data_IF_543654575340
#
_entry.id   IF_543654575340
#
_cell.length_a   1.000
_cell.length_b   1.000
_cell.length_c   1.000
_cell.angle_alpha   90.00
_cell.angle_beta   90.00
_cell.angle_gamma   90.00
#
_symmetry.space_group_name_H-M   'P 1'
#
loop_
_entity.id
_entity.type
_entity.pdbx_description
1 polymer ?
#
# COMPACT_ATOMS: atom_id res chain seq x y z
N UNK A 1 -1.84 -21.51 -33.56
CA UNK A 1 -2.18 -20.16 -34.19
C UNK A 1 -2.28 -19.16 -33.07
N UNK A 2 -0.85 -18.13 -32.86
CA UNK A 2 -1.12 -17.15 -31.80
C UNK A 2 -1.82 -15.60 -32.28
N UNK A 3 -2.22 -15.76 -31.22
CA UNK A 3 -3.50 -14.28 -31.12
C UNK A 3 -3.07 -13.47 -30.60
N UNK A 4 -2.35 -12.45 -31.43
CA UNK A 4 -1.52 -11.22 -31.18
C UNK A 4 -2.81 -10.43 -31.51
N UNK A 5 -3.33 -10.17 -29.82
CA UNK A 5 -4.07 -8.93 -29.80
C UNK A 5 -3.52 -7.52 -29.57
N UNK A 6 -3.35 -6.49 -30.95
CA UNK A 6 -3.36 -5.26 -31.04
C UNK A 6 -3.93 -4.38 -30.29
N UNK A 7 -2.77 -3.42 -29.55
CA UNK A 7 -2.92 -2.31 -28.68
C UNK A 7 -3.55 -1.12 -29.95
N UNK A 8 -4.79 -0.49 -29.56
CA UNK A 8 -4.91 0.46 -30.02
C UNK A 8 -4.98 1.81 -28.90
N UNK A 9 -3.91 2.53 -28.85
CA UNK A 9 -3.90 3.58 -27.59
C UNK A 9 -4.28 4.45 -28.46
N UNK A 10 -5.71 4.65 -28.46
CA UNK A 10 -5.82 6.02 -28.63
C UNK A 10 -6.55 6.38 -27.34
N UNK A 11 -5.30 7.13 -26.64
CA UNK A 11 -5.46 8.05 -25.56
C UNK A 11 -4.64 9.43 -25.45
N UNK A 12 -5.18 10.49 -25.76
CA UNK A 12 -3.91 11.42 -25.61
C UNK A 12 -2.75 11.66 -23.88
N UNK A 13 -2.01 11.74 -24.38
CA UNK A 13 -1.01 11.62 -22.41
C UNK A 13 -1.42 13.22 -21.72
N UNK A 14 -2.17 13.75 -22.35
CA UNK A 14 -2.60 15.43 -21.80
C UNK A 14 -3.85 15.50 -20.92
N UNK A 15 -4.56 14.07 -21.10
CA UNK A 15 -5.61 14.02 -20.65
C UNK A 15 -5.67 13.05 -19.81
N UNK A 16 -4.96 12.50 -18.99
CA UNK A 16 -4.74 11.32 -17.76
C UNK A 16 -5.39 12.87 -16.26
N UNK A 17 -6.51 12.58 -16.26
CA UNK A 17 -7.57 13.24 -15.00
C UNK A 17 -7.47 12.00 -14.32
N UNK A 18 -6.54 11.87 -13.40
CA UNK A 18 -6.38 11.21 -11.67
C UNK A 18 -6.16 9.59 -12.89
N UNK A 19 -5.28 8.87 -11.32
CA UNK A 19 -4.68 7.47 -11.68
C UNK A 19 -6.11 6.89 -11.65
N UNK A 20 -7.34 6.76 -11.18
CA UNK A 20 -8.74 6.25 -10.71
C UNK A 20 -9.55 6.56 -11.57
N UNK A 21 -9.78 7.55 -12.43
CA UNK A 21 -11.34 8.38 -12.61
C UNK A 21 -11.90 7.25 -13.34
N UNK A 22 -11.04 6.61 -13.77
CA UNK A 22 -12.36 4.84 -14.86
C UNK A 22 -12.39 3.96 -14.18
N UNK A 23 -13.28 2.84 -13.99
CA UNK A 23 -13.29 1.78 -13.65
C UNK A 23 -12.10 0.77 -15.17
N UNK A 24 -11.38 0.31 -14.41
CA UNK A 24 -10.17 -0.72 -15.01
C UNK A 24 -11.11 -1.91 -15.62
N UNK A 25 -10.48 -2.35 -16.88
CA UNK A 25 -10.60 -3.36 -17.79
C UNK A 25 -10.43 -4.82 -16.67
N UNK A 26 -11.32 -5.06 -16.28
CA UNK A 26 -11.22 -6.32 -15.88
C UNK A 26 -10.37 -7.65 -16.62
N UNK A 27 -9.16 -8.03 -16.87
CA UNK A 27 -8.66 -9.01 -17.19
C UNK A 27 -8.38 -10.50 -16.30
N UNK A 28 -9.10 -10.14 -14.85
CA UNK A 28 -8.84 -11.47 -13.89
C UNK A 28 -9.87 -11.45 -13.33
N UNK A 29 -10.96 -12.55 -13.92
CA UNK A 29 -12.57 -12.88 -13.69
C UNK A 29 -12.25 -13.21 -12.10
N UNK A 30 -10.86 -13.96 -11.66
CA UNK A 30 -11.30 -14.69 -10.39
C UNK A 30 -10.83 -13.60 -8.78
N UNK A 31 -10.14 -12.24 -9.63
CA UNK A 31 -10.05 -11.04 -8.65
C UNK A 31 -11.68 -10.52 -8.93
N UNK A 32 -12.24 -10.33 -9.79
CA UNK A 32 -13.41 -9.52 -9.56
C UNK A 32 -14.41 -10.55 -8.81
N UNK A 33 -14.50 -11.23 -9.24
CA UNK A 33 -15.31 -12.64 -8.13
C UNK A 33 -15.18 -12.54 -7.10
N UNK A 34 -14.12 -12.73 -6.48
CA UNK A 34 -13.25 -12.23 -5.03
C UNK A 34 -13.66 -10.69 -4.10
N UNK A 35 -13.69 -10.02 -5.20
CA UNK A 35 -13.81 -8.93 -4.69
C UNK A 35 -15.43 -8.50 -4.70
N UNK A 36 -16.23 -8.96 -5.28
CA UNK A 36 -17.77 -9.23 -5.45
C UNK A 36 -18.21 -9.51 -3.64
N UNK A 37 -17.31 -10.66 -3.53
CA UNK A 37 -17.40 -11.63 -2.64
C UNK A 37 -17.27 -11.08 -1.66
N UNK A 38 -16.34 -10.18 -1.35
CA UNK A 38 -15.62 -9.21 -0.47
C UNK A 38 -16.52 -8.04 -0.09
N UNK A 39 -17.32 -7.74 -0.97
CA UNK A 39 -18.20 -6.47 -0.56
C UNK A 39 -19.24 -6.65 0.92
N UNK A 40 -19.10 -7.80 0.92
CA UNK A 40 -19.87 -7.88 2.26
C UNK A 40 -18.75 -8.66 3.18
N UNK A 41 -17.62 -8.64 2.78
CA UNK A 41 -16.93 -9.23 4.38
C UNK A 41 -15.69 -8.20 4.91
N UNK A 42 -15.35 -8.65 5.87
CA UNK A 42 -14.27 -8.03 6.46
C UNK A 42 -12.90 -7.87 6.50
N UNK A 43 -12.56 -8.87 5.91
CA UNK A 43 -11.39 -9.56 5.24
C UNK A 43 -11.37 -10.08 3.78
N UNK A 44 -10.05 -9.52 3.08
CA UNK A 44 -10.04 -10.04 2.01
C UNK A 44 -9.10 -10.56 1.73
N UNK A 45 -8.37 -11.79 0.97
CA UNK A 45 -7.29 -12.86 1.23
C UNK A 45 -6.84 -13.06 -0.11
N UNK A 46 -5.91 -12.44 -0.39
CA UNK A 46 -5.04 -12.63 -1.86
C UNK A 46 -3.79 -13.17 -1.52
N UNK A 47 -3.06 -13.73 -0.85
CA UNK A 47 -2.20 -13.96 -0.92
C UNK A 47 -1.64 -15.68 -1.89
N UNK A 48 -0.27 -15.25 -2.25
CA UNK A 48 0.29 -16.17 -3.53
C UNK A 48 -0.89 -16.33 -4.79
N UNK A 49 -1.27 -15.34 -5.21
CA UNK A 49 -1.46 -15.18 -6.25
C UNK A 49 -1.52 -14.84 -7.47
N UNK A 50 0.17 -14.47 -7.98
CA UNK A 50 0.79 -13.97 -8.77
C UNK A 50 0.51 -12.36 -9.25
N UNK A 51 -0.54 -11.79 -8.29
CA UNK A 51 -1.16 -10.39 -9.17
C UNK A 51 -0.13 -9.46 -9.13
N UNK A 52 -0.22 -8.62 -9.81
CA UNK A 52 0.97 -7.93 -10.78
C UNK A 52 0.61 -6.45 -10.29
N UNK A 53 1.25 -5.55 -10.70
CA UNK A 53 0.66 -3.83 -10.20
C UNK A 53 -0.60 -3.34 -11.26
N UNK A 54 -0.82 -4.41 -12.81
CA UNK A 54 -2.11 -4.57 -13.32
C UNK A 54 -3.84 -4.33 -11.87
N UNK A 55 -3.21 -5.29 -11.59
CA UNK A 55 -4.29 -5.89 -10.82
C UNK A 55 -4.17 -4.90 -9.47
N UNK A 56 -3.44 -4.26 -9.04
CA UNK A 56 -3.48 -3.20 -8.07
C UNK A 56 -4.57 -1.92 -8.09
N UNK A 57 -4.28 -1.79 -9.77
CA UNK A 57 -5.47 -0.44 -9.98
C UNK A 57 -7.00 -1.07 -9.77
N UNK A 58 -7.20 -2.44 -9.65
CA UNK A 58 -8.22 -2.77 -9.60
C UNK A 58 -8.94 -2.93 -8.18
N UNK A 59 -7.90 -3.51 -7.65
CA UNK A 59 -7.90 -3.44 -6.45
C UNK A 59 -8.22 -2.17 -5.80
N UNK A 60 -7.01 -0.58 -5.77
CA UNK A 60 -7.55 0.45 -5.42
C UNK A 60 -8.35 0.76 -5.80
N UNK A 61 -8.95 0.89 -7.23
CA UNK A 61 -10.58 0.85 -7.87
C UNK A 61 -11.82 0.82 -6.67
N UNK A 62 -11.54 -0.58 -6.31
CA UNK A 62 -12.50 -1.10 -5.22
C UNK A 62 -12.58 -0.60 -4.06
N UNK A 63 -11.03 -0.42 -3.44
CA UNK A 63 -11.20 0.69 -1.95
C UNK A 63 -11.76 1.97 -2.00
N UNK A 64 -11.67 2.42 -2.91
CA UNK A 64 -12.66 3.75 -3.43
C UNK A 64 -13.78 3.85 -3.42
N UNK A 65 -14.39 2.20 -3.71
CA UNK A 65 -16.21 2.17 -3.31
C UNK A 65 -16.47 2.48 -1.94
N UNK A 66 -17.83 2.46 -1.94
CA UNK A 66 -18.50 2.81 -0.73
C UNK A 66 -18.62 1.57 0.25
N UNK A 67 -17.10 0.77 0.29
CA UNK A 67 -16.99 -0.26 1.31
C UNK A 67 -17.05 -0.02 3.25
N UNK A 68 -18.02 -0.15 3.72
CA UNK A 68 -18.02 -0.01 5.16
C UNK A 68 -17.78 -0.92 5.55
N UNK A 69 -17.91 -2.56 5.09
CA UNK A 69 -16.46 -3.62 6.07
C UNK A 69 -15.74 -4.33 6.03
N UNK A 70 -14.91 -3.88 5.18
CA UNK A 70 -13.30 -4.36 4.58
C UNK A 70 -12.29 -3.28 5.57
N UNK A 71 -12.13 -4.45 6.85
CA UNK A 71 -11.19 -3.86 7.80
C UNK A 71 -9.92 -4.58 7.73
N UNK A 72 -9.43 -4.99 6.56
CA UNK A 72 -8.09 -5.81 6.31
C UNK A 72 -8.19 -6.95 4.76
N UNK A 73 -6.90 -6.41 4.60
CA UNK A 73 -6.45 -6.32 3.18
C UNK A 73 -4.95 -7.22 3.05
N UNK A 74 -5.37 -8.73 2.45
CA UNK A 74 -3.95 -9.68 2.69
C UNK A 74 -3.12 -9.71 1.03
N UNK A 75 -2.19 -8.75 0.81
CA UNK A 75 -1.93 -9.04 -0.56
C UNK A 75 -0.84 -9.95 -0.88
N UNK A 76 0.15 -10.58 0.33
CA UNK A 76 1.34 -10.95 0.55
C UNK A 76 1.30 -11.76 -0.64
N UNK A 77 2.75 -11.91 -0.99
CA UNK A 77 3.12 -13.32 -1.86
C UNK A 77 2.77 -12.95 -3.32
N UNK A 78 2.66 -12.28 -3.85
CA UNK A 78 2.63 -11.46 -5.11
C UNK A 78 3.80 -10.82 -6.09
N UNK A 79 3.40 -10.61 -7.08
CA UNK A 79 4.32 -9.62 -7.79
C UNK A 79 4.23 -8.16 -7.80
N UNK A 80 3.51 -7.46 -6.65
CA UNK A 80 3.37 -5.98 -6.57
C UNK A 80 4.26 -5.12 -6.57
N UNK A 81 5.06 -4.50 -7.25
CA UNK A 81 6.06 -3.49 -7.31
C UNK A 81 5.67 -1.93 -6.89
N UNK A 82 6.41 -0.87 -7.46
CA UNK A 82 6.31 0.22 -6.92
C UNK A 82 5.00 1.11 -7.91
N UNK A 83 5.19 0.83 -8.65
CA UNK A 83 3.59 1.02 -9.51
C UNK A 83 2.42 0.23 -8.92
N UNK A 84 1.88 -0.82 -8.50
CA UNK A 84 0.99 -1.13 -7.76
C UNK A 84 0.86 -0.62 -6.23
N UNK A 85 1.95 -0.80 -5.45
CA UNK A 85 2.01 0.16 -4.81
C UNK A 85 1.60 1.59 -4.38
N UNK A 86 1.67 2.32 -5.77
CA UNK A 86 1.12 3.79 -5.96
C UNK A 86 -0.39 3.51 -6.14
N UNK A 87 -0.79 2.75 -7.18
CA UNK A 87 -2.57 2.66 -7.39
C UNK A 87 -2.86 2.46 -5.73
N UNK A 88 -2.48 1.59 -5.14
CA UNK A 88 -3.15 1.58 -3.35
C UNK A 88 -3.10 2.90 -2.60
N UNK A 89 -1.95 3.27 -2.24
CA UNK A 89 -1.70 4.54 -2.04
C UNK A 89 -2.33 5.70 -2.13
N UNK A 90 -2.87 5.86 -3.43
CA UNK A 90 -3.84 6.49 -4.13
C UNK A 90 -5.03 6.32 -3.23
N UNK A 91 -5.92 4.87 -3.17
CA UNK A 91 -6.84 4.36 -2.44
C UNK A 91 -6.67 4.74 -0.75
N UNK A 92 -5.82 4.46 0.06
CA UNK A 92 -5.31 4.93 1.23
C UNK A 92 -5.65 6.09 1.63
N UNK A 93 -5.58 7.35 0.39
CA UNK A 93 -5.60 8.86 0.70
C UNK A 93 -6.98 9.37 1.69
N UNK A 94 -7.49 9.35 2.44
CA UNK A 94 -8.43 10.06 2.86
C UNK A 94 -9.32 11.49 2.29
N UNK A 95 -8.79 11.99 1.10
CA UNK A 95 -8.87 13.40 0.77
C UNK A 95 -9.14 12.98 -0.66
N UNK A 96 -9.60 11.51 -1.16
CA UNK A 96 -10.13 11.04 -2.68
C UNK A 96 -11.09 11.51 -2.30
N UNK A 97 -11.74 12.84 -2.54
CA UNK A 97 -12.95 13.61 -3.00
C UNK A 97 -12.97 13.01 -4.20
N UNK A 98 -13.93 11.51 -4.51
CA UNK A 98 -13.80 11.31 -6.12
C UNK A 98 -15.35 12.10 -5.84
N UNK A 99 -15.42 13.30 -6.53
CA UNK A 99 -16.39 13.88 -7.61
C UNK A 99 -17.00 13.24 -8.80
N UNK A 100 -18.08 12.33 -8.14
CA UNK A 100 -18.88 11.74 -9.14
C UNK A 100 -19.39 12.72 -10.01
N UNK A 101 -19.05 12.97 -11.19
CA UNK A 101 -19.76 13.83 -12.06
C UNK A 101 -20.58 14.32 -11.68
N UNK A 102 -21.29 13.51 -11.69
CA UNK A 102 -23.27 12.99 -11.72
C UNK A 102 -23.88 12.45 -10.16
N UNK A 103 -23.07 12.80 -9.75
CA UNK A 103 -23.97 12.56 -7.89
C UNK A 103 -24.00 13.58 -7.03
N UNK A 104 -25.14 14.02 -6.94
CA UNK A 104 -25.58 15.26 -6.04
C UNK A 104 -25.23 15.43 -4.41
N UNK A 105 -24.75 14.13 -3.89
CA UNK A 105 -24.06 14.02 -2.66
C UNK A 105 -22.60 13.83 -3.26
N UNK A 106 -21.91 14.38 -1.98
CA UNK A 106 -20.46 14.27 -1.50
C UNK A 106 -20.74 12.90 -0.91
N UNK A 107 -20.56 11.73 -1.80
CA UNK A 107 -20.72 10.24 -0.55
C UNK A 107 -18.89 10.38 -0.15
N UNK A 108 -19.13 10.59 0.69
CA UNK A 108 -17.58 10.37 2.06
C UNK A 108 -17.64 8.94 1.60
N UNK A 109 -16.67 8.63 0.86
CA UNK A 109 -15.98 7.07 0.65
C UNK A 109 -15.12 7.09 2.38
N UNK A 110 -15.52 6.50 2.96
CA UNK A 110 -15.39 6.08 4.38
C UNK A 110 -14.80 4.61 4.36
N UNK A 111 -13.01 5.16 4.36
CA UNK A 111 -12.16 3.63 4.34
C UNK A 111 -12.11 3.51 5.58
N UNK A 112 -12.12 1.96 5.72
CA UNK A 112 -12.50 1.73 6.97
C UNK A 112 -11.86 0.30 6.90
N UNK A 113 -10.46 0.30 6.30
CA UNK A 113 -9.31 -0.78 6.24
C UNK A 113 -8.00 0.20 7.44
N UNK A 114 -8.08 -1.25 8.37
CA UNK A 114 -6.89 -1.02 9.44
C UNK A 114 -6.07 -2.00 8.94
N UNK A 115 -5.89 -2.88 8.63
CA UNK A 115 -4.79 -4.07 7.79
C UNK A 115 -4.47 -4.12 7.08
N UNK A 116 -3.51 -3.60 6.41
CA UNK A 116 -3.18 -4.02 4.87
C UNK A 116 -1.81 -4.75 5.04
N UNK A 117 -1.60 -6.09 4.48
CA UNK A 117 -0.65 -6.58 4.11
C UNK A 117 -0.15 -6.56 2.77
N UNK A 118 1.29 -6.15 2.42
CA UNK A 118 1.87 -6.29 1.70
C UNK A 118 3.41 -7.14 1.48
N UNK A 119 3.39 -7.91 2.56
CA UNK A 119 4.50 -8.62 3.02
C UNK A 119 5.15 -9.45 1.44
N UNK A 120 6.36 -9.74 1.37
CA UNK A 120 6.39 -10.92 0.28
C UNK A 120 6.20 -10.27 -1.66
N UNK A 121 6.60 -9.17 -1.02
CA UNK A 121 5.75 -8.26 -2.78
C UNK A 121 7.65 -7.76 -3.33
N UNK A 122 7.30 -7.14 -4.49
CA UNK A 122 8.65 -6.48 -4.88
C UNK A 122 8.69 -4.58 -4.90
N UNK A 123 8.11 -4.36 -3.72
CA UNK A 123 7.80 -2.88 -3.23
C UNK A 123 9.31 -2.38 -2.86
N UNK A 124 10.17 -1.36 -3.83
CA UNK A 124 10.95 -0.46 -3.89
C UNK A 124 10.47 0.60 -2.77
N UNK A 125 12.06 1.29 -3.26
CA UNK A 125 11.68 2.99 -2.46
C UNK A 125 10.86 3.71 -3.01
N UNK A 126 9.97 3.71 -4.12
CA UNK A 126 9.34 4.78 -4.90
C UNK A 126 7.90 3.81 -4.30
N UNK A 127 7.66 2.86 -4.18
CA UNK A 127 6.20 2.36 -3.81
C UNK A 127 6.08 2.44 -2.21
N UNK A 128 6.98 2.54 -1.26
CA UNK A 128 7.20 3.22 -0.40
C UNK A 128 6.91 4.70 -0.02
N UNK A 129 7.67 5.56 -0.65
CA UNK A 129 7.19 6.55 -1.26
C UNK A 129 5.75 7.00 -0.95
N UNK A 130 5.41 6.21 -2.12
CA UNK A 130 3.59 7.01 -2.44
C UNK A 130 2.86 6.64 -1.04
N UNK A 131 3.32 5.04 -0.30
CA UNK A 131 2.72 4.70 1.00
C UNK A 131 2.96 5.78 2.09
N UNK A 132 4.02 6.21 2.35
CA UNK A 132 4.25 7.37 3.62
C UNK A 132 3.49 8.51 3.03
N UNK A 133 3.36 9.02 1.80
CA UNK A 133 2.50 10.27 1.57
C UNK A 133 1.21 9.77 1.85
N UNK A 134 0.57 8.47 1.60
CA UNK A 134 -0.51 7.95 1.80
C UNK A 134 -1.13 7.75 3.74
N UNK A 135 -0.07 7.41 4.23
CA UNK A 135 -0.19 7.38 5.60
C UNK A 135 0.16 8.58 6.48
N UNK A 136 0.82 9.76 5.58
CA UNK A 136 0.86 11.27 5.91
C UNK A 136 -0.71 11.60 6.28
N UNK A 137 -1.64 11.29 5.51
CA UNK A 137 -3.08 11.71 5.79
C UNK A 137 -4.46 10.51 6.04
N UNK A 138 -3.93 9.25 6.03
CA UNK A 138 -4.22 8.04 6.18
C UNK A 138 -4.99 8.29 7.77
N UNK A 139 -6.33 8.07 8.30
CA UNK A 139 -6.40 8.17 9.97
C UNK A 139 -6.56 6.88 10.18
N UNK A 140 -7.19 5.68 9.69
CA UNK A 140 -7.65 4.78 9.75
C UNK A 140 -6.91 3.19 10.15
N UNK A 141 -6.02 3.22 9.18
CA UNK A 141 -4.33 2.14 8.81
C UNK A 141 -3.93 1.89 10.34
N UNK A 142 -4.05 0.80 10.86
CA UNK A 142 -2.90 0.92 12.60
C UNK A 142 -2.22 -0.28 12.33
N UNK A 143 -2.31 -1.26 11.52
CA UNK A 143 -1.44 -2.05 10.83
C UNK A 143 -0.77 -2.25 9.53
N UNK A 144 0.14 -2.43 9.26
CA UNK A 144 1.01 -2.38 7.82
C UNK A 144 2.61 -3.15 7.74
N UNK A 145 2.54 -3.88 6.90
CA UNK A 145 2.62 -5.27 7.02
C UNK A 145 3.66 -5.07 5.64
N UNK A 146 4.53 -5.09 5.46
CA UNK A 146 5.85 -4.92 4.51
C UNK A 146 7.03 -5.51 4.60
N UNK A 147 6.78 -6.42 5.26
CA UNK A 147 8.57 -7.63 5.23
C UNK A 147 8.48 -8.42 3.98
N UNK A 148 10.16 -8.68 3.41
CA UNK A 148 10.34 -9.47 2.08
C UNK A 148 10.02 -8.62 1.15
N UNK A 149 10.53 -7.00 1.43
CA UNK A 149 9.99 -6.51 0.19
C UNK A 149 11.78 -6.12 -0.64
N UNK A 150 11.98 -5.18 -1.18
CA UNK A 150 13.05 -4.23 -1.68
C UNK A 150 13.16 -2.88 -1.16
N UNK A 151 12.46 -2.83 -0.14
CA UNK A 151 12.80 -1.47 0.47
C UNK A 151 14.65 -0.89 1.19
N UNK A 152 15.13 -0.13 0.75
CA UNK A 152 16.51 0.62 0.38
C UNK A 152 16.64 1.44 2.12
N UNK A 153 17.57 2.09 2.08
CA UNK A 153 17.71 3.00 2.96
C UNK A 153 16.85 4.11 2.53
N UNK A 154 16.64 4.93 1.53
CA UNK A 154 16.09 6.27 1.27
C UNK A 154 14.37 5.82 1.07
N UNK A 155 13.95 4.69 0.86
CA UNK A 155 12.56 4.41 1.08
C UNK A 155 12.23 4.56 2.28
N UNK A 156 13.27 3.89 3.39
CA UNK A 156 12.90 3.97 5.18
C UNK A 156 12.82 5.44 5.43
N UNK A 157 13.16 6.24 5.13
CA UNK A 157 13.31 7.60 5.12
C UNK A 157 11.57 8.39 5.07
N UNK A 158 11.54 7.69 4.13
CA UNK A 158 9.92 8.29 3.24
C UNK A 158 9.04 7.54 4.71
N UNK A 159 9.15 6.44 5.04
CA UNK A 159 8.17 5.82 6.25
C UNK A 159 8.21 6.98 7.94
N UNK A 160 9.65 7.18 7.84
CA UNK A 160 9.83 7.96 9.41
C UNK A 160 9.40 9.52 8.64
N UNK A 161 9.43 9.97 8.12
CA UNK A 161 8.67 11.14 7.58
C UNK A 161 6.87 10.93 8.17
N UNK A 162 6.75 9.47 7.32
CA UNK A 162 5.27 9.92 7.41
C UNK A 162 5.03 9.36 8.76
N UNK A 163 5.36 8.67 9.39
CA UNK A 163 5.41 8.28 10.86
C UNK A 163 5.38 9.41 12.04
N UNK A 164 6.26 10.41 12.01
CA UNK A 164 6.14 11.84 12.48
C UNK A 164 4.76 12.18 12.67
N UNK A 165 4.24 12.13 11.42
CA UNK A 165 2.68 12.85 11.16
C UNK A 165 1.67 11.95 11.78
N UNK A 166 1.53 10.32 10.94
CA UNK A 166 0.72 9.39 10.99
C UNK A 166 0.56 9.39 13.00
N UNK A 167 -0.10 9.36 13.63
CA UNK A 167 -0.63 9.02 14.69
C UNK A 167 -1.47 7.72 14.84
N UNK A 168 -1.95 7.07 13.84
CA UNK A 168 -3.23 5.99 13.91
C UNK A 168 -2.11 4.76 13.71
N UNK A 169 -1.23 4.56 13.10
CA UNK A 169 -0.37 3.47 12.78
C UNK A 169 0.24 2.78 14.58
N UNK A 170 -0.01 2.05 14.70
CA UNK A 170 0.46 1.06 15.80
C UNK A 170 1.28 -0.28 15.21
N UNK A 171 1.40 -0.36 14.28
CA UNK A 171 1.93 -1.72 14.24
C UNK A 171 2.58 -1.27 12.41
N UNK A 172 4.25 -1.61 12.42
CA UNK A 172 4.54 -1.70 11.31
C UNK A 172 5.39 -2.85 10.88
N UNK A 173 5.58 -3.67 10.32
CA UNK A 173 6.42 -4.53 9.93
C UNK A 173 7.55 -4.44 8.85
N UNK A 174 8.44 -4.52 8.89
CA UNK A 174 9.85 -4.18 7.59
C UNK A 174 11.07 -5.20 8.17
N UNK A 175 10.73 -6.04 8.22
CA UNK A 175 11.71 -7.11 8.72
C UNK A 175 12.14 -7.56 6.68
N UNK A 176 13.71 -8.11 6.86
CA UNK A 176 14.15 -8.91 6.01
C UNK A 176 13.86 -7.84 4.25
N UNK A 177 14.44 -6.69 4.56
CA UNK A 177 14.14 -5.40 3.59
C UNK A 177 15.63 -5.22 3.51
N UNK A 178 16.00 -4.12 2.86
CA UNK A 178 17.21 -3.18 2.92
C UNK A 178 17.53 -2.41 3.29
N UNK A 179 16.85 -2.19 4.97
CA UNK A 179 16.61 -0.30 5.59
C UNK A 179 18.42 -0.81 6.16
N UNK A 180 18.85 0.43 5.78
CA UNK A 180 20.15 0.64 6.48
C UNK A 180 19.90 1.86 7.62
N UNK A 181 21.09 1.75 7.98
CA UNK A 181 21.31 2.14 9.95
C UNK A 181 20.73 3.85 9.98
N UNK A 182 20.60 4.45 8.99
CA UNK A 182 19.82 6.01 9.22
C UNK A 182 18.64 5.49 9.91
N UNK A 183 17.91 4.55 9.94
CA UNK A 183 16.71 4.82 10.27
C UNK A 183 16.92 4.90 12.09
N UNK A 184 17.48 4.53 12.40
CA UNK A 184 18.53 4.25 14.23
C UNK A 184 18.16 5.63 14.33
N UNK A 185 18.69 6.86 13.80
CA UNK A 185 18.71 7.92 14.35
C UNK A 185 17.11 8.61 14.66
N UNK A 186 15.86 7.85 13.84
CA UNK A 186 14.79 8.74 14.15
C UNK A 186 13.90 7.54 15.16
N UNK A 187 14.19 5.98 15.24
CA UNK A 187 13.75 5.15 16.20
C UNK A 187 13.76 5.38 17.60
N UNK A 188 14.23 6.41 18.57
CA UNK A 188 13.98 6.45 19.31
C UNK A 188 12.57 7.88 19.63
N UNK A 189 12.80 8.86 18.60
CA UNK A 189 11.85 9.95 18.73
C UNK A 189 10.27 9.05 18.45
N UNK A 190 10.04 7.93 17.65
CA UNK A 190 8.79 7.85 16.99
C UNK A 190 8.58 6.51 18.25
N UNK A 191 9.33 5.87 18.70
CA UNK A 191 8.64 4.91 20.24
C UNK A 191 8.80 5.66 21.39
N UNK A 192 9.45 6.68 21.75
CA UNK A 192 9.35 7.15 22.70
C UNK A 192 7.47 7.76 23.03
N UNK A 193 7.35 8.35 21.80
CA UNK A 193 5.99 9.02 22.42
C UNK A 193 4.92 8.64 22.29
N UNK A 194 4.65 7.50 21.61
CA UNK A 194 3.43 6.30 20.38
C UNK A 194 3.48 4.74 20.98
N UNK A 195 2.36 4.08 20.95
CA UNK A 195 2.46 3.02 21.04
C UNK A 195 2.57 2.38 19.88
N UNK A 196 3.60 2.14 19.30
CA UNK A 196 4.23 2.13 17.92
C UNK A 196 5.14 0.20 17.95
N UNK A 197 4.50 -0.74 17.66
CA UNK A 197 5.27 -2.37 17.65
C UNK A 197 5.92 -1.73 15.84
N UNK A 198 7.26 -2.02 16.27
CA UNK A 198 8.33 -1.84 15.30
C UNK A 198 8.95 -3.15 14.66
N UNK A 199 9.07 -3.91 13.83
CA UNK A 199 9.80 -5.09 13.49
C UNK A 199 10.71 -4.50 11.96
N UNK A 200 11.96 -4.53 12.52
CA UNK A 200 13.21 -4.36 11.65
C UNK A 200 14.29 -6.01 11.26
N UNK A 201 13.79 -6.84 11.70
CA UNK A 201 14.73 -7.87 11.73
C UNK A 201 15.24 -8.25 10.61
N UNK A 202 16.12 -8.65 10.59
CA UNK A 202 16.74 -9.20 9.17
C UNK A 202 17.36 -8.06 8.21
N UNK A 203 17.14 -6.99 8.41
CA UNK A 203 17.49 -6.08 7.23
C UNK A 203 19.27 -5.82 7.75
N UNK A 204 19.94 -5.44 6.52
CA UNK A 204 21.48 -5.37 6.43
C UNK A 204 21.85 -4.21 7.21
N UNK A 205 22.65 -4.51 8.50
CA UNK A 205 23.29 -3.34 9.32
C UNK A 205 22.62 -3.25 10.70
N UNK A 206 21.88 -4.52 11.26
CA UNK A 206 21.61 -4.26 12.62
C UNK A 206 22.71 -5.00 13.27
N UNK A 207 23.89 -5.47 13.06
CA UNK A 207 24.82 -6.48 13.33
C UNK A 207 26.19 -5.84 13.25
N UNK A 208 26.16 -5.21 13.06
CA UNK A 208 27.76 -4.57 12.68
C UNK A 208 28.46 -3.77 13.74
N UNK A 209 28.05 -3.04 14.29
CA UNK A 209 28.68 -1.59 15.21
C UNK A 209 28.08 -2.04 16.49
N UNK A 210 27.72 -2.82 17.06
CA UNK A 210 27.25 -2.82 18.65
C UNK A 210 28.40 -4.20 19.31
N UNK A 211 29.43 -4.74 19.10
CA UNK A 211 30.95 -5.08 19.72
C UNK A 211 30.91 -3.65 20.53
N UNK A 212 30.28 -3.95 21.84
CA UNK A 212 30.73 -3.40 23.15
C UNK A 212 31.06 -4.54 23.87
N UNK A 213 32.42 -4.89 23.35
CA UNK A 213 33.12 -5.26 24.22
C UNK A 213 33.40 -5.13 26.16
N UNK A 214 32.83 -6.14 26.57
CA UNK A 214 32.10 -5.32 28.06
C UNK A 214 34.42 -5.61 28.69
#
# INVERSE_FOLDING_TARGET
MALSITYTNNQDPKNKTSLLSEPPIYQNPELQQMINDGKIQPLIWFDKRKLTDADMEIVAYYLLQDNKTLTQLCLSNNKIGDKGAQYLSEALKKDTVRKKPFTLHLSYVTQTLTTLDLSYNQIGNKGVQHLGEALKKNTTLTILQLQNNQIGAQGSQYLVEALQTNTTLTELYLSRNEIGPQWQQHLQELTENRNLTLDLSGNPRYFENYCVTS
#
